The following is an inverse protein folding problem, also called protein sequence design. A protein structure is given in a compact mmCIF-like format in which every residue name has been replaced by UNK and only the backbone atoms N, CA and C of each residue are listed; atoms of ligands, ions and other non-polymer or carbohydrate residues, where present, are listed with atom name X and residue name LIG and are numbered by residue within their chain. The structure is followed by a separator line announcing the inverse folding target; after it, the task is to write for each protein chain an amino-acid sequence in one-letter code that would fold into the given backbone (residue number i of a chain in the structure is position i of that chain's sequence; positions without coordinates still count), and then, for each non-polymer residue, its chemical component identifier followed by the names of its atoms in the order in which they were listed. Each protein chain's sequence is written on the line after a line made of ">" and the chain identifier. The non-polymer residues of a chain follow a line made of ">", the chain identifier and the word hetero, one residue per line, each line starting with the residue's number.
data_IF_213176568511
#
_entry.id   IF_213176568511
#
_cell.length_a   1.000
_cell.length_b   1.000
_cell.length_c   1.000
_cell.angle_alpha   90.00
_cell.angle_beta   90.00
_cell.angle_gamma   90.00
#
_symmetry.space_group_name_H-M   'P 1'
#
loop_
_entity.id
_entity.type
_entity.pdbx_description
1 polymer ?
#
# COMPACT_ATOMS: atom_id res chain seq x y z
N UNK A 1 14.66 -15.61 10.99
CA UNK A 1 13.22 -15.90 11.79
C UNK A 1 12.80 -16.11 13.16
N UNK A 2 12.32 -15.24 14.05
CA UNK A 2 12.51 -15.47 15.59
C UNK A 2 11.21 -15.81 15.82
N UNK A 3 10.61 -16.78 16.85
CA UNK A 3 10.04 -17.31 17.22
C UNK A 3 9.72 -16.47 18.93
N UNK A 4 8.65 -16.14 19.62
CA UNK A 4 8.21 -16.62 21.03
C UNK A 4 6.81 -17.04 21.37
N UNK A 5 6.77 -17.65 22.71
CA UNK A 5 5.79 -18.50 23.37
C UNK A 5 5.02 -17.70 24.20
N UNK A 6 3.85 -17.95 24.56
CA UNK A 6 2.90 -17.73 25.96
C UNK A 6 3.90 -18.52 26.82
N UNK A 7 4.80 -19.54 26.90
CA UNK A 7 5.81 -19.64 27.98
C UNK A 7 6.90 -19.48 27.93
N UNK A 8 7.30 -17.85 27.70
CA UNK A 8 8.91 -17.39 27.41
C UNK A 8 9.88 -18.21 26.69
N UNK A 9 9.10 -18.70 25.97
CA UNK A 9 10.50 -19.65 25.00
C UNK A 9 10.66 -18.73 23.78
N UNK A 10 11.77 -18.62 23.39
CA UNK A 10 12.11 -17.78 22.44
C UNK A 10 13.29 -18.97 21.29
N UNK A 11 12.72 -18.77 19.96
CA UNK A 11 13.45 -19.64 19.41
C UNK A 11 14.09 -18.76 17.36
N UNK A 12 15.20 -19.16 17.80
CA UNK A 12 15.82 -18.15 16.23
C UNK A 12 15.52 -19.79 15.09
N UNK A 13 14.84 -19.44 13.59
CA UNK A 13 14.89 -20.47 12.99
C UNK A 13 15.76 -19.64 11.32
N UNK A 14 16.77 -20.58 11.23
CA UNK A 14 17.63 -20.25 10.05
C UNK A 14 17.20 -21.00 9.07
N UNK A 15 17.07 -20.53 7.87
CA UNK A 15 16.89 -21.27 6.42
C UNK A 15 15.33 -21.55 6.69
N UNK A 16 14.82 -20.48 7.13
CA UNK A 16 13.21 -20.00 7.18
C UNK A 16 12.62 -20.45 5.96
N UNK A 17 13.21 -19.76 4.73
CA UNK A 17 12.25 -19.92 3.88
C UNK A 17 12.65 -21.62 2.86
N UNK A 18 12.86 -22.46 3.19
CA UNK A 18 13.61 -23.08 2.50
C UNK A 18 12.92 -24.34 3.23
N UNK A 19 11.81 -24.31 4.15
CA UNK A 19 10.67 -24.84 5.13
C UNK A 19 9.46 -24.86 4.30
N UNK A 20 9.26 -26.58 3.82
CA UNK A 20 8.71 -27.43 2.29
C UNK A 20 7.40 -27.07 2.44
N UNK A 21 6.85 -26.90 1.34
CA UNK A 21 5.24 -27.04 1.21
C UNK A 21 5.15 -28.56 2.03
N UNK A 22 3.90 -28.47 2.44
CA UNK A 22 3.69 -29.22 3.46
C UNK A 22 3.74 -30.79 3.28
N UNK A 23 3.88 -30.86 1.60
CA UNK A 23 3.81 -32.19 1.01
C UNK A 23 5.54 -33.05 1.01
N UNK A 24 6.64 -32.11 0.88
CA UNK A 24 7.86 -33.02 0.33
C UNK A 24 8.24 -33.39 1.59
N UNK A 25 8.30 -32.87 3.21
CA UNK A 25 8.72 -33.74 4.68
C UNK A 25 10.39 -33.87 4.68
N UNK A 26 11.01 -33.03 3.81
CA UNK A 26 12.25 -32.63 4.11
C UNK A 26 12.24 -30.93 4.38
N UNK A 27 13.34 -30.50 5.40
CA UNK A 27 13.30 -29.03 5.69
C UNK A 27 14.85 -28.77 6.15
N UNK A 28 15.57 -28.00 5.40
CA UNK A 28 16.71 -27.79 6.05
C UNK A 28 16.94 -26.38 6.92
N UNK A 29 15.41 -25.88 7.77
CA UNK A 29 15.50 -25.20 8.91
C UNK A 29 16.09 -25.69 10.03
N UNK A 30 17.01 -24.77 10.74
CA UNK A 30 17.64 -25.23 11.90
C UNK A 30 16.95 -24.14 12.95
N UNK A 31 16.48 -24.90 13.99
CA UNK A 31 15.82 -24.50 14.91
C UNK A 31 16.59 -24.07 16.27
N UNK A 32 16.97 -22.85 17.08
CA UNK A 32 18.11 -22.90 17.92
C UNK A 32 17.37 -22.09 18.63
N UNK A 33 17.23 -22.66 20.05
CA UNK A 33 16.69 -22.04 21.53
C UNK A 33 17.58 -21.24 21.79
N UNK A 34 17.21 -19.55 22.45
CA UNK A 34 17.99 -19.11 22.69
C UNK A 34 16.86 -18.43 24.57
N UNK A 35 16.35 -18.96 24.78
CA UNK A 35 15.91 -18.92 25.98
C UNK A 35 16.57 -18.86 27.28
N UNK A 36 16.54 -17.93 27.63
CA UNK A 36 16.86 -18.11 29.49
C UNK A 36 16.35 -18.49 30.49
N UNK A 37 17.02 -18.69 31.51
CA UNK A 37 16.33 -19.20 32.60
C UNK A 37 15.70 -17.97 33.47
N UNK A 38 15.33 -16.85 33.27
CA UNK A 38 14.73 -15.54 33.59
C UNK A 38 13.38 -15.28 33.09
N UNK A 39 13.43 -15.77 32.06
CA UNK A 39 12.37 -15.74 30.82
C UNK A 39 10.98 -16.45 31.86
N UNK A 40 10.17 -15.43 32.30
CA UNK A 40 9.08 -15.83 33.14
C UNK A 40 7.84 -14.97 31.85
N UNK A 41 6.95 -15.99 31.58
CA UNK A 41 5.50 -15.50 30.98
C UNK A 41 5.40 -14.99 29.60
N UNK A 42 4.68 -14.36 28.70
CA UNK A 42 4.50 -15.02 27.96
C UNK A 42 4.94 -13.56 27.14
N UNK A 43 5.70 -14.15 25.91
CA UNK A 43 7.06 -13.44 25.28
C UNK A 43 5.86 -12.22 24.36
N UNK A 44 5.90 -10.83 24.37
CA UNK A 44 4.97 -9.97 23.72
C UNK A 44 5.61 -9.57 22.22
N UNK A 45 7.11 -9.13 22.54
CA UNK A 45 7.52 -8.81 21.13
C UNK A 45 9.21 -8.93 20.76
N UNK A 46 9.82 -9.62 20.17
CA UNK A 46 10.88 -9.64 19.90
C UNK A 46 11.48 -8.80 18.84
N UNK A 47 12.56 -7.90 18.63
CA UNK A 47 12.86 -6.65 17.57
C UNK A 47 14.54 -6.81 17.76
N UNK A 48 14.97 -6.66 16.35
CA UNK A 48 16.44 -6.84 16.23
C UNK A 48 16.90 -5.40 15.91
N UNK A 49 17.62 -4.86 16.86
CA UNK A 49 18.46 -3.73 16.45
C UNK A 49 19.15 -3.81 15.23
N UNK A 50 20.13 -3.02 15.79
CA UNK A 50 21.35 -2.66 14.87
C UNK A 50 21.66 -3.77 13.68
N UNK A 51 21.62 -4.98 14.19
CA UNK A 51 22.20 -5.87 13.50
C UNK A 51 21.52 -7.32 14.41
N UNK A 52 22.02 -8.81 13.81
CA UNK A 52 21.46 -9.88 14.36
C UNK A 52 21.70 -10.18 15.78
N UNK A 53 23.20 -9.15 16.49
CA UNK A 53 23.56 -9.60 17.55
C UNK A 53 22.80 -8.86 18.69
N UNK A 54 22.07 -7.54 18.05
CA UNK A 54 21.57 -6.87 19.16
C UNK A 54 19.90 -7.15 19.21
N UNK A 55 19.51 -8.15 20.18
CA UNK A 55 18.17 -8.87 20.29
C UNK A 55 17.44 -8.12 21.01
N UNK A 56 16.56 -7.45 21.41
CA UNK A 56 15.54 -7.25 22.20
C UNK A 56 14.03 -8.43 22.70
N UNK A 57 13.67 -9.07 23.71
CA UNK A 57 12.65 -9.71 24.25
C UNK A 57 11.84 -9.08 25.01
N UNK A 58 10.84 -8.81 24.92
CA UNK A 58 9.63 -8.09 26.01
C UNK A 58 8.57 -9.28 26.42
N UNK A 59 7.71 -9.22 27.62
CA UNK A 59 6.91 -9.66 28.48
C UNK A 59 5.84 -8.98 28.57
N UNK A 60 4.81 -9.31 28.79
CA UNK A 60 3.60 -9.07 28.93
C UNK A 60 2.73 -9.12 30.26
N UNK A 61 3.66 -9.46 30.95
CA UNK A 61 3.04 -10.12 32.72
C UNK A 61 3.42 -8.69 33.63
N UNK A 62 2.29 -8.93 34.73
CA UNK A 62 2.84 -8.07 36.12
C UNK A 62 3.69 -9.18 36.81
N UNK A 63 4.25 -8.58 37.66
CA UNK A 63 5.37 -9.28 38.84
C UNK A 63 6.14 -9.84 38.35
N UNK A 64 6.85 -9.75 37.24
CA UNK A 64 8.09 -9.99 36.12
C UNK A 64 9.04 -9.17 35.69
N UNK A 65 10.16 -9.45 35.22
CA UNK A 65 11.31 -8.57 34.27
C UNK A 65 10.51 -8.91 32.77
N UNK A 66 10.20 -7.46 32.54
CA UNK A 66 9.39 -7.59 31.31
C UNK A 66 10.57 -6.89 29.80
N UNK A 67 11.49 -7.00 30.28
CA UNK A 67 12.82 -6.19 29.10
C UNK A 67 13.88 -6.63 29.25
N UNK A 68 14.40 -7.67 27.68
CA UNK A 68 15.68 -8.47 27.78
C UNK A 68 16.49 -8.14 27.28
N UNK A 69 17.80 -8.01 27.24
CA UNK A 69 18.41 -7.67 25.74
C UNK A 69 19.59 -8.49 25.70
N UNK A 70 19.92 -8.82 24.37
CA UNK A 70 21.26 -9.34 24.24
C UNK A 70 22.32 -8.49 23.48
N UNK A 71 23.84 -8.54 23.29
CA UNK A 71 24.32 -8.04 21.73
C UNK A 71 25.64 -9.29 21.80
N UNK A 72 24.99 -10.21 21.69
CA UNK A 72 25.46 -11.63 21.41
C UNK A 72 24.71 -12.61 20.97
N UNK A 73 23.76 -12.18 20.15
CA UNK A 73 22.90 -13.12 19.37
C UNK A 73 21.68 -14.21 20.06
N UNK A 74 21.88 -13.65 21.40
CA UNK A 74 20.91 -14.44 22.58
C UNK A 74 22.01 -15.79 23.04
N UNK A 75 22.73 -15.55 22.66
CA UNK A 75 24.02 -16.51 23.89
C UNK A 75 23.49 -15.61 25.46
N UNK A 76 23.72 -14.94 25.40
CA UNK A 76 23.39 -14.27 27.05
C UNK A 76 22.54 -13.25 26.91
N UNK A 77 22.24 -12.86 28.10
CA UNK A 77 20.72 -12.17 28.26
C UNK A 77 21.15 -10.63 29.61
N UNK A 78 20.77 -9.71 29.18
CA UNK A 78 20.68 -8.49 30.57
C UNK A 78 19.02 -8.36 30.78
N UNK A 79 18.99 -7.93 31.77
CA UNK A 79 17.83 -7.63 32.11
C UNK A 79 17.68 -5.77 32.10
N UNK A 80 16.53 -5.47 31.63
CA UNK A 80 16.44 -3.75 31.03
C UNK A 80 15.62 -3.14 31.55
N UNK A 81 15.08 -3.62 32.65
CA UNK A 81 13.83 -3.22 33.65
C UNK A 81 13.40 -1.78 33.87
N UNK A 82 15.08 -1.57 34.55
CA UNK A 82 15.29 -0.33 35.69
C UNK A 82 14.06 0.07 36.33
N UNK A 83 14.07 1.27 36.34
CA UNK A 83 12.80 1.86 37.22
C UNK A 83 11.17 2.02 36.12
N UNK A 84 11.14 1.31 35.23
CA UNK A 84 10.02 0.75 34.58
C UNK A 84 8.95 0.56 35.84
N UNK A 85 7.86 1.05 35.87
CA UNK A 85 6.92 0.66 36.51
C UNK A 85 6.75 -1.01 36.76
N UNK A 86 5.95 -1.68 37.40
CA UNK A 86 5.64 -3.10 37.08
C UNK A 86 4.50 -3.02 36.36
N UNK A 87 4.66 -3.07 34.87
CA UNK A 87 3.74 -3.14 34.01
C UNK A 87 3.94 -3.62 32.41
N UNK A 88 2.91 -4.35 32.49
CA UNK A 88 3.39 -5.45 30.97
C UNK A 88 3.28 -4.27 29.76
N UNK A 89 5.26 -4.91 29.36
CA UNK A 89 5.49 -4.58 27.85
C UNK A 89 5.15 -5.21 26.69
N UNK A 90 4.41 -4.47 26.00
CA UNK A 90 3.84 -5.22 24.34
C UNK A 90 4.73 -5.19 23.58
N UNK A 91 5.70 -4.05 23.24
CA UNK A 91 6.44 -3.74 22.27
C UNK A 91 7.78 -2.98 22.48
N UNK A 92 8.54 -3.12 21.85
CA UNK A 92 9.98 -2.46 21.97
C UNK A 92 10.64 -2.08 20.73
N UNK A 93 11.28 -0.91 20.78
CA UNK A 93 11.93 -0.37 19.16
C UNK A 93 12.92 0.34 19.70
N UNK A 94 14.28 0.64 19.30
CA UNK A 94 15.63 0.86 19.36
C UNK A 94 15.46 1.93 18.16
N UNK A 95 15.70 3.43 18.87
CA UNK A 95 16.40 4.49 17.72
C UNK A 95 17.61 4.26 16.73
N UNK A 96 17.45 3.92 15.91
CA UNK A 96 18.67 3.43 14.96
C UNK A 96 19.53 4.44 14.59
N UNK A 97 19.54 5.72 14.89
CA UNK A 97 20.43 6.71 14.96
C UNK A 97 20.67 7.23 16.72
N UNK A 98 20.59 6.52 17.37
CA UNK A 98 21.06 6.40 19.07
C UNK A 98 20.90 5.10 19.55
N UNK A 99 21.96 4.68 19.53
CA UNK A 99 21.46 2.96 19.80
C UNK A 99 21.13 3.21 21.25
N UNK A 100 21.16 4.01 22.14
CA UNK A 100 21.18 3.84 23.86
C UNK A 100 19.54 4.90 23.98
N UNK A 101 19.00 5.32 22.80
CA UNK A 101 17.34 5.00 22.92
C UNK A 101 16.55 4.47 22.36
N UNK A 102 15.57 3.66 23.22
CA UNK A 102 14.73 2.64 23.33
C UNK A 102 13.30 3.74 23.46
N UNK A 103 12.47 3.13 23.01
CA UNK A 103 11.28 2.90 23.48
C UNK A 103 10.34 1.95 23.74
N UNK A 104 9.34 1.91 24.73
CA UNK A 104 8.51 0.93 24.76
C UNK A 104 6.78 1.28 25.01
N UNK A 105 6.00 0.05 24.25
CA UNK A 105 4.55 0.35 24.23
C UNK A 105 4.42 -0.83 25.38
N UNK A 106 3.31 0.27 26.24
CA UNK A 106 2.78 -0.94 27.76
C UNK A 106 1.83 -0.48 28.06
N UNK A 107 0.72 -1.67 28.99
CA UNK A 107 -0.31 -1.15 29.20
C UNK A 107 -1.06 0.41 29.48
N UNK A 108 0.20 1.28 30.04
CA UNK A 108 0.24 2.74 30.24
C UNK A 108 0.81 3.59 29.38
N UNK A 109 0.80 3.68 28.22
CA UNK A 109 1.43 4.20 27.32
C UNK A 109 2.85 4.07 26.43
N UNK A 110 3.52 5.15 25.95
CA UNK A 110 4.83 5.24 25.39
C UNK A 110 5.71 5.05 26.80
N UNK A 111 6.83 4.84 27.41
CA UNK A 111 7.86 4.45 27.81
C UNK A 111 9.32 5.45 26.99
N UNK A 112 10.13 5.66 27.00
CA UNK A 112 11.32 5.94 26.65
C UNK A 112 12.50 6.21 27.59
N UNK A 113 14.02 5.49 27.21
CA UNK A 113 14.96 5.45 27.64
C UNK A 113 16.39 6.75 26.82
N UNK A 114 17.01 6.95 27.45
CA UNK A 114 18.53 7.80 26.69
C UNK A 114 19.48 7.08 27.23
N UNK A 115 19.45 6.01 27.87
CA UNK A 115 20.90 5.66 28.54
C UNK A 115 20.72 4.00 28.81
N UNK A 116 19.82 3.19 27.78
CA UNK A 116 19.51 2.35 27.71
C UNK A 116 20.99 1.06 27.70
N UNK A 117 21.82 1.70 27.31
CA UNK A 117 23.42 1.07 27.85
C UNK A 117 23.78 0.95 28.84
N UNK A 118 23.24 1.63 30.00
CA UNK A 118 23.36 1.24 31.20
C UNK A 118 22.79 0.26 31.90
N UNK A 119 23.70 -0.57 32.52
CA UNK A 119 22.79 -1.77 33.57
C UNK A 119 21.22 -1.21 33.81
N UNK A 120 21.20 -0.27 34.23
CA UNK A 120 20.15 0.02 34.68
C UNK A 120 19.11 1.25 34.33
N UNK A 121 18.52 1.21 33.17
CA UNK A 121 17.98 2.03 32.43
C UNK A 121 17.02 2.93 33.18
N UNK A 122 16.83 4.16 32.67
CA UNK A 122 15.85 5.24 33.43
C UNK A 122 15.29 5.13 32.40
N UNK A 123 14.06 4.88 32.26
CA UNK A 123 12.78 5.07 32.03
C UNK A 123 11.47 6.58 32.31
N UNK A 124 11.16 6.96 31.12
CA UNK A 124 10.33 8.29 31.87
C UNK A 124 9.02 7.77 30.46
N UNK A 125 7.95 8.30 31.01
CA UNK A 125 6.61 8.41 30.05
C UNK A 125 6.71 9.38 28.89
N UNK A 126 6.20 8.76 27.80
CA UNK A 126 6.08 9.51 26.44
C UNK A 126 4.93 10.52 26.60
N UNK A 127 4.50 11.47 26.91
CA UNK A 127 3.36 12.10 27.64
C UNK A 127 2.48 13.06 26.35
N UNK A 128 3.73 13.37 25.42
CA UNK A 128 3.19 14.74 24.66
C UNK A 128 2.05 13.97 23.40
N UNK A 129 0.59 14.85 24.06
CA UNK A 129 -0.64 14.31 23.15
C UNK A 129 -1.22 13.08 23.15
N UNK A 130 -0.40 12.14 23.80
CA UNK A 130 -0.91 10.47 24.07
C UNK A 130 -2.01 10.52 25.59
N UNK A 131 -2.36 9.92 25.76
CA UNK A 131 -3.13 9.57 27.37
C UNK A 131 -2.78 8.51 26.96
N UNK A 132 -2.32 8.07 28.64
CA UNK A 132 -2.21 6.96 29.32
C UNK A 132 -2.98 5.72 28.38
N UNK A 133 -3.26 5.13 27.72
CA UNK A 133 -3.62 4.05 26.87
C UNK A 133 -2.54 3.18 26.33
N UNK A 134 -3.29 1.59 26.83
CA UNK A 134 -2.59 0.79 26.11
C UNK A 134 -2.10 0.45 24.79
N UNK A 135 -0.66 0.78 24.66
CA UNK A 135 -0.08 0.78 23.63
C UNK A 135 -0.33 -1.17 22.74
N UNK A 136 -0.35 -1.51 21.46
CA UNK A 136 -0.47 -2.58 21.21
C UNK A 136 0.60 -2.86 19.95
N UNK A 137 0.89 -1.89 19.91
CA UNK A 137 1.98 -2.15 18.79
C UNK A 137 3.09 -1.01 18.53
N UNK A 138 4.27 -0.91 18.21
CA UNK A 138 5.24 -0.14 18.00
C UNK A 138 5.74 -0.44 16.51
N UNK A 139 5.85 0.52 15.55
CA UNK A 139 6.43 0.29 14.16
C UNK A 139 7.28 1.61 13.33
N UNK A 140 8.11 1.19 13.27
CA UNK A 140 9.27 2.41 12.21
C UNK A 140 9.36 2.70 10.62
N UNK A 141 9.01 3.29 10.13
CA UNK A 141 9.18 3.80 8.73
C UNK A 141 10.46 4.05 8.71
N UNK A 142 11.21 3.60 7.08
CA UNK A 142 12.77 3.94 6.64
C UNK A 142 12.75 5.02 6.72
N UNK A 143 12.01 6.49 7.02
CA UNK A 143 12.56 7.97 7.54
C UNK A 143 12.64 7.96 8.78
N UNK A 144 12.40 7.24 9.75
CA UNK A 144 12.56 6.87 11.32
C UNK A 144 11.45 7.46 11.57
N UNK A 145 10.08 7.57 11.06
CA UNK A 145 8.73 7.77 11.66
C UNK A 145 8.37 7.11 12.42
N UNK A 146 8.32 6.82 13.44
CA UNK A 146 7.39 5.92 14.63
C UNK A 146 6.22 6.02 14.84
N UNK A 147 5.41 4.77 14.36
CA UNK A 147 3.93 5.00 15.20
C UNK A 147 3.76 3.92 16.28
N UNK A 148 3.01 4.45 16.83
CA UNK A 148 2.37 3.74 17.85
C UNK A 148 0.54 3.39 17.96
N UNK A 149 0.52 2.08 17.69
CA UNK A 149 -0.91 2.08 17.62
C UNK A 149 -1.43 1.52 18.86
N UNK A 150 -2.89 1.73 19.44
CA UNK A 150 -3.01 2.26 20.55
C UNK A 150 -4.50 1.06 20.62
N UNK A 151 -4.61 1.06 21.76
CA UNK A 151 -6.14 0.22 22.09
C UNK A 151 -7.78 0.88 22.31
N UNK A 152 -7.83 1.38 21.14
CA UNK A 152 -9.53 2.60 20.91
C UNK A 152 -8.90 3.84 20.79
N UNK A 153 -7.95 4.21 20.55
CA UNK A 153 -7.34 6.04 20.50
C UNK A 153 -7.17 5.76 19.49
N UNK A 154 -6.69 5.05 17.99
CA UNK A 154 -6.27 5.28 16.82
C UNK A 154 -4.68 4.86 16.88
N UNK A 155 -4.06 5.78 15.89
CA UNK A 155 -2.29 5.42 15.81
C UNK A 155 -2.37 6.78 16.12
N UNK A 156 -1.14 6.80 16.66
CA UNK A 156 -0.43 8.38 17.28
C UNK A 156 1.04 8.20 16.36
N UNK A 157 1.63 9.48 15.73
CA UNK A 157 2.94 8.85 15.56
C UNK A 157 3.80 10.32 15.70
N UNK A 158 5.04 10.26 15.85
CA UNK A 158 6.49 10.80 16.15
C UNK A 158 7.83 10.09 14.88
N UNK A 159 9.10 10.88 15.77
CA UNK A 159 9.90 10.88 14.50
C UNK A 159 11.06 10.88 15.50
N UNK A 160 11.97 9.66 15.41
CA UNK A 160 13.14 9.56 15.79
C UNK A 160 14.32 10.48 15.70
N UNK A 161 14.94 11.23 16.54
CA UNK A 161 16.06 12.26 15.84
C UNK A 161 17.41 12.04 16.61
N UNK A 162 18.25 12.36 15.42
CA UNK A 162 19.75 12.34 15.66
C UNK A 162 20.37 13.38 16.49
N UNK A 163 20.36 13.39 17.55
CA UNK A 163 21.36 14.46 18.86
C UNK A 163 22.64 13.46 18.98
N UNK A 164 23.98 14.29 18.41
CA UNK A 164 25.11 13.46 18.38
C UNK A 164 25.06 12.24 17.93
N UNK A 165 24.23 11.52 17.01
CA UNK A 165 24.55 10.23 16.74
C UNK A 165 26.00 10.09 15.52
N UNK A 166 25.78 8.92 14.76
CA UNK A 166 26.36 8.77 13.35
C UNK A 166 26.03 10.10 12.42
N UNK A 167 26.91 10.06 11.45
CA UNK A 167 26.31 10.40 9.81
C UNK A 167 25.53 9.73 9.42
N UNK A 168 24.08 10.09 9.01
CA UNK A 168 23.38 9.57 8.67
C UNK A 168 21.95 10.02 7.47
N UNK A 169 21.82 9.39 6.67
CA UNK A 169 20.59 10.12 5.30
C UNK A 169 18.91 9.16 6.15
N UNK A 170 18.53 10.42 6.05
CA UNK A 170 16.59 9.94 5.91
C UNK A 170 16.37 10.08 4.34
N UNK A 171 15.33 9.57 3.85
CA UNK A 171 14.42 9.90 2.97
C UNK A 171 13.36 9.81 3.48
N UNK A 172 12.47 10.18 2.48
CA UNK A 172 10.80 9.82 3.12
C UNK A 172 9.87 10.69 0.88
N UNK A 173 8.94 10.02 0.77
CA UNK A 173 8.37 10.58 -0.20
C UNK A 173 7.35 11.86 0.54
N UNK A 174 7.19 12.70 -0.59
CA UNK A 174 5.97 13.76 -0.10
C UNK A 174 4.64 13.20 -0.46
N UNK A 175 4.44 11.96 -0.91
CA UNK A 175 3.04 11.25 -1.45
C UNK A 175 3.64 9.59 -1.31
N UNK A 176 2.50 9.04 -0.15
CA UNK A 176 2.36 7.78 -0.49
C UNK A 176 1.74 6.58 -1.28
N UNK A 177 1.29 7.40 -2.55
CA UNK A 177 0.70 6.70 -3.59
C UNK A 177 0.72 7.80 -4.71
N UNK A 178 1.01 7.28 -6.13
CA UNK A 178 0.98 8.18 -7.38
C UNK A 178 -0.12 7.54 -8.30
N UNK A 179 -1.31 8.11 -9.07
CA UNK A 179 -2.07 7.35 -10.32
C UNK A 179 -1.32 8.18 -11.89
N UNK A 180 -0.73 7.42 -12.48
CA UNK A 180 -0.46 7.88 -13.53
C UNK A 180 -1.34 7.00 -14.62
N UNK A 181 -2.10 7.54 -15.93
CA UNK A 181 -2.06 6.86 -17.12
C UNK A 181 -0.94 6.45 -18.21
N UNK A 182 -1.28 5.17 -17.98
CA UNK A 182 -0.39 4.62 -19.50
C UNK A 182 -0.11 5.44 -20.54
N UNK A 183 1.31 5.88 -21.08
CA UNK A 183 1.51 6.72 -21.92
C UNK A 183 1.67 8.14 -21.53
N UNK A 184 1.48 8.11 -20.08
CA UNK A 184 1.46 9.47 -19.38
C UNK A 184 2.64 9.49 -19.00
N UNK A 185 3.32 10.60 -18.16
CA UNK A 185 4.12 10.99 -17.18
C UNK A 185 3.85 11.49 -15.80
N UNK A 186 3.94 11.36 -14.53
CA UNK A 186 3.67 12.02 -13.24
C UNK A 186 4.81 11.94 -12.36
N UNK A 187 5.04 13.05 -11.55
CA UNK A 187 5.84 13.05 -10.65
C UNK A 187 5.83 13.14 -9.76
N UNK A 188 6.43 13.21 -8.47
CA UNK A 188 6.80 12.64 -6.89
C UNK A 188 7.38 13.35 -6.78
N UNK A 189 8.25 13.95 -5.45
CA UNK A 189 9.07 13.95 -4.59
C UNK A 189 9.54 13.19 -3.10
N UNK A 190 11.23 13.02 -3.74
CA UNK A 190 11.69 12.50 -1.90
C UNK A 190 12.76 13.38 -1.47
N UNK A 191 12.01 13.94 -0.67
CA UNK A 191 12.25 14.36 0.67
C UNK A 191 13.84 14.04 0.87
N UNK A 192 15.10 14.71 1.14
CA UNK A 192 16.27 13.81 2.18
C UNK A 192 17.02 14.68 3.37
N UNK A 193 17.36 14.60 4.14
CA UNK A 193 17.97 15.05 5.43
C UNK A 193 19.06 14.23 5.67
N UNK A 194 20.52 15.49 5.95
CA UNK A 194 21.35 15.09 5.94
C UNK A 194 21.58 15.31 7.52
N UNK A 195 22.15 14.19 7.78
CA UNK A 195 22.06 14.07 9.74
C UNK A 195 23.61 14.32 10.38
N UNK A 196 23.55 15.12 11.35
CA UNK A 196 24.82 14.71 12.02
C UNK A 196 26.34 14.80 10.87
N UNK A 197 26.45 15.53 10.22
CA UNK A 197 27.47 15.92 9.20
C UNK A 197 27.45 14.82 8.47
N UNK A 198 26.52 14.24 7.85
CA UNK A 198 26.65 13.33 6.87
C UNK A 198 26.70 14.43 5.26
N UNK A 199 27.90 13.43 4.78
CA UNK A 199 28.35 14.32 4.08
C UNK A 199 29.04 13.10 2.47
N UNK A 200 28.37 12.57 2.44
CA UNK A 200 28.61 11.58 1.14
C UNK A 200 27.61 11.81 -0.38
N UNK A 201 28.33 10.91 -1.22
CA UNK A 201 27.91 11.15 -2.66
C UNK A 201 26.53 9.84 -2.22
N UNK A 202 25.64 10.21 -2.84
CA UNK A 202 23.87 9.30 -2.45
C UNK A 202 23.99 8.98 -4.15
N UNK A 203 23.62 7.98 -4.27
CA UNK A 203 22.98 7.06 -5.59
C UNK A 203 21.70 6.82 -5.32
N UNK A 204 21.11 7.34 -6.46
CA UNK A 204 18.77 6.87 -6.14
C UNK A 204 18.45 5.98 -7.24
N UNK A 205 18.17 4.98 -7.01
CA UNK A 205 17.34 4.36 -8.13
C UNK A 205 15.88 3.61 -7.72
N UNK A 206 15.23 2.70 -8.56
CA UNK A 206 13.99 2.62 -7.74
C UNK A 206 13.51 0.92 -8.53
N UNK A 207 13.62 0.33 -7.88
CA UNK A 207 12.72 -1.24 -8.26
C UNK A 207 11.12 -1.16 -8.33
N UNK A 208 10.98 -2.29 -8.72
CA UNK A 208 9.39 -2.35 -8.80
C UNK A 208 9.09 -1.89 -10.12
N UNK A 209 9.65 -0.97 -10.91
CA UNK A 209 9.17 -0.43 -12.12
C UNK A 209 8.38 -1.06 -13.30
N UNK A 210 7.18 -0.85 -13.32
CA UNK A 210 6.76 -1.74 -14.66
C UNK A 210 7.81 -1.46 -16.11
N UNK A 211 7.51 -2.38 -16.67
CA UNK A 211 8.75 -2.72 -18.19
C UNK A 211 8.29 -1.06 -18.97
N UNK A 212 9.60 -0.71 -19.31
CA UNK A 212 9.88 0.34 -20.49
C UNK A 212 9.52 1.54 -19.90
N UNK A 213 9.13 1.40 -18.26
CA UNK A 213 9.20 3.27 -17.79
C UNK A 213 10.36 3.70 -17.96
N UNK A 214 10.84 4.79 -17.83
CA UNK A 214 11.47 5.32 -17.89
C UNK A 214 11.62 6.40 -16.48
N UNK A 215 12.72 6.82 -16.01
CA UNK A 215 12.68 7.32 -15.24
C UNK A 215 13.90 9.04 -14.96
N UNK A 216 13.48 10.00 -15.19
CA UNK A 216 14.05 11.21 -14.62
C UNK A 216 14.17 11.96 -13.72
N UNK A 217 15.17 12.31 -13.26
CA UNK A 217 15.92 12.61 -11.83
C UNK A 217 16.53 14.24 -12.16
N UNK A 218 15.63 15.08 -11.44
CA UNK A 218 16.06 16.73 -10.78
C UNK A 218 16.46 17.03 -9.59
N UNK A 219 17.86 17.04 -9.04
CA UNK A 219 18.77 17.49 -9.86
C UNK A 219 19.49 16.10 -10.80
N UNK A 220 19.70 15.20 -10.13
CA UNK A 220 20.24 13.93 -10.96
C UNK A 220 20.20 12.87 -10.02
N UNK A 221 20.24 11.91 -10.50
CA UNK A 221 20.05 10.17 -10.06
C UNK A 221 21.17 10.05 -8.85
N UNK A 222 22.36 10.98 -9.25
CA UNK A 222 23.54 10.68 -8.11
C UNK A 222 24.03 12.07 -7.83
N UNK A 223 24.09 12.34 -6.37
CA UNK A 223 25.01 13.45 -6.11
C UNK A 223 25.53 13.90 -5.02
N UNK A 224 26.15 14.36 -4.36
CA UNK A 224 26.62 14.55 -2.99
C UNK A 224 25.49 15.39 -2.05
N UNK A 225 25.02 14.44 -0.72
CA UNK A 225 24.28 15.34 0.44
C UNK A 225 25.06 15.50 1.39
N UNK A 226 24.65 17.03 1.49
CA UNK A 226 25.53 17.56 2.85
C UNK A 226 24.57 18.53 3.83
N UNK A 227 23.41 18.69 2.86
CA UNK A 227 22.28 19.19 3.63
C UNK A 227 21.19 18.98 3.51
N UNK A 228 20.09 19.09 4.00
CA UNK A 228 18.69 18.58 3.59
C UNK A 228 18.08 19.08 2.18
N UNK A 229 17.56 18.91 1.71
CA UNK A 229 16.51 18.59 0.30
C UNK A 229 15.51 17.92 -0.02
N UNK A 230 15.58 18.32 -1.87
CA UNK A 230 14.35 17.35 -2.63
C UNK A 230 14.97 16.86 -3.69
N UNK A 231 14.81 15.67 -4.34
CA UNK A 231 15.04 15.20 -5.35
C UNK A 231 13.49 15.22 -5.98
N UNK A 232 13.17 15.73 -7.31
CA UNK A 232 11.85 14.94 -7.86
C UNK A 232 12.26 13.82 -8.76
N UNK A 233 11.21 13.04 -9.09
CA UNK A 233 11.51 12.21 -9.62
C UNK A 233 10.15 12.00 -10.70
N UNK A 234 10.42 12.23 -12.12
CA UNK A 234 9.54 11.86 -12.69
C UNK A 234 9.49 10.68 -13.31
N UNK A 235 8.13 10.16 -13.67
CA UNK A 235 8.02 8.68 -14.30
C UNK A 235 6.90 8.60 -15.49
N UNK A 236 8.17 8.29 -16.35
CA UNK A 236 6.98 8.11 -18.00
C UNK A 236 6.88 6.72 -18.47
N UNK A 237 5.58 6.45 -18.49
CA UNK A 237 4.79 5.21 -18.19
C UNK A 237 4.38 4.47 -20.19
N UNK A 238 4.87 3.52 -20.15
CA UNK A 238 4.97 3.38 -21.83
C UNK A 238 3.15 2.69 -21.70
N UNK A 239 3.10 3.30 -23.09
CA UNK A 239 1.14 2.96 -23.82
C UNK A 239 0.59 1.91 -23.78
N UNK A 240 1.86 0.62 -23.28
CA UNK A 240 1.45 -0.66 -23.68
C UNK A 240 1.42 -1.26 -22.21
N UNK A 241 1.82 -0.68 -20.76
CA UNK A 241 1.84 -0.46 -19.56
C UNK A 241 0.37 -1.60 -19.11
N UNK A 242 0.83 -2.49 -18.27
CA UNK A 242 -0.37 -3.16 -17.96
C UNK A 242 -1.10 -2.43 -16.38
N UNK A 243 -2.25 -2.13 -16.56
CA UNK A 243 -2.57 -1.29 -15.92
C UNK A 243 -3.20 -1.99 -14.52
N UNK A 244 -2.48 -1.97 -13.47
CA UNK A 244 -2.79 -2.68 -12.22
C UNK A 244 -1.63 -1.48 -11.36
N UNK A 245 -1.64 -1.64 -9.72
CA UNK A 245 -0.62 -1.28 -8.59
C UNK A 245 0.51 -2.20 -8.77
N UNK A 246 2.09 -1.14 -9.22
CA UNK A 246 2.94 -1.39 -8.74
C UNK A 246 3.37 -0.98 -7.51
N UNK A 247 4.11 -1.83 -6.45
CA UNK A 247 4.35 -1.15 -5.15
C UNK A 247 5.97 -0.58 -5.56
N UNK A 248 6.51 0.16 -5.94
CA UNK A 248 7.84 1.22 -5.85
C UNK A 248 9.17 1.15 -4.91
N UNK A 249 9.89 0.89 -4.70
CA UNK A 249 11.16 1.33 -3.60
C UNK A 249 11.99 1.91 -4.02
N UNK A 250 11.96 3.15 -3.66
CA UNK A 250 13.13 3.82 -3.89
C UNK A 250 14.25 3.52 -3.25
N UNK A 251 15.71 3.59 -3.12
CA UNK A 251 16.59 3.16 -2.78
C UNK A 251 17.62 4.02 -2.92
N UNK A 252 18.15 4.47 -1.96
CA UNK A 252 19.23 5.97 -1.55
C UNK A 252 20.50 5.37 -1.03
N UNK A 253 21.73 4.88 -1.71
CA UNK A 253 22.83 4.24 -1.47
C UNK A 253 24.14 5.16 -1.65
N UNK A 254 24.99 4.99 -0.30
CA UNK A 254 26.11 5.74 -0.33
C UNK A 254 27.30 4.70 0.09
N UNK A 255 28.39 4.94 0.21
CA UNK A 255 29.37 4.39 0.75
C UNK A 255 28.78 3.18 1.68
N UNK A 256 28.26 4.43 2.96
CA UNK A 256 28.13 3.53 4.47
C UNK A 256 27.00 3.66 4.56
N UNK A 257 25.87 4.19 3.75
CA UNK A 257 24.19 3.69 4.53
C UNK A 257 23.66 3.15 3.26
N UNK A 258 22.28 2.67 3.30
CA UNK A 258 21.61 2.09 2.70
C UNK A 258 20.46 2.72 3.37
N UNK A 259 19.25 3.80 2.59
CA UNK A 259 17.94 3.32 2.78
C UNK A 259 16.85 3.78 1.60
N UNK A 260 15.79 3.11 2.08
CA UNK A 260 14.77 2.69 1.39
C UNK A 260 13.47 3.84 1.68
N UNK A 261 12.64 3.91 0.99
CA UNK A 261 11.32 4.38 1.00
C UNK A 261 10.42 4.01 0.08
N UNK A 262 9.01 3.39 -0.03
CA UNK A 262 8.17 2.94 -0.62
C UNK A 262 7.32 3.78 -1.16
N UNK A 263 6.72 3.65 -1.85
CA UNK A 263 5.48 4.70 -3.29
C UNK A 263 4.93 3.57 -3.73
N UNK A 264 2.91 4.08 -3.81
CA UNK A 264 2.23 2.87 -4.75
C UNK A 264 1.97 3.56 -6.08
N UNK A 265 2.41 3.03 -7.15
CA UNK A 265 2.38 4.11 -8.42
C UNK A 265 1.36 2.92 -8.86
N UNK A 266 -0.22 3.70 -8.85
CA UNK A 266 -0.81 3.19 -9.67
C UNK A 266 -0.96 3.61 -11.54
N UNK A 267 -1.22 2.67 -12.16
CA UNK A 267 -1.33 2.43 -13.52
C UNK A 267 -2.58 2.30 -14.17
N UNK A 268 -2.80 3.03 -14.65
CA UNK A 268 -4.67 3.26 -15.05
C UNK A 268 -4.97 3.66 -16.70
N UNK A 269 -6.18 3.42 -16.98
CA UNK A 269 -6.12 3.71 -18.81
C UNK A 269 -7.56 5.04 -18.62
N UNK A 270 -7.13 6.07 -19.24
CA UNK A 270 -8.17 6.52 -19.58
C UNK A 270 -8.92 6.26 -21.12
N UNK A 271 -8.54 4.73 -21.33
CA UNK A 271 -9.27 4.60 -22.72
C UNK A 271 -9.40 3.25 -21.95
N UNK A 272 -10.65 2.80 -21.24
CA UNK A 272 -10.62 1.48 -20.93
C UNK A 272 -11.07 0.59 -21.60
N UNK A 273 -11.82 0.57 -22.80
CA UNK A 273 -12.18 -0.64 -24.01
C UNK A 273 -11.07 -0.84 -25.09
N UNK A 274 -9.85 0.09 -24.93
CA UNK A 274 -8.98 0.09 -25.91
C UNK A 274 -9.21 0.46 -27.15
N UNK A 275 -10.48 1.31 -27.66
CA UNK A 275 -10.69 1.69 -29.03
C UNK A 275 -10.26 2.48 -29.91
N UNK A 276 -9.16 3.50 -28.43
CA UNK A 276 -8.18 4.83 -29.29
C UNK A 276 -9.43 5.98 -29.02
N UNK A 277 -10.11 6.05 -28.05
CA UNK A 277 -11.40 7.75 -27.65
C UNK A 277 -11.09 7.22 -26.28
N UNK A 278 -10.65 8.52 -25.86
CA UNK A 278 -10.47 8.84 -24.77
C UNK A 278 -12.00 8.15 -23.54
N UNK A 279 -12.17 8.10 -22.66
CA UNK A 279 -13.08 7.65 -21.70
C UNK A 279 -14.20 8.86 -21.54
N UNK A 280 -14.00 10.47 -21.41
CA UNK A 280 -13.88 11.54 -21.31
C UNK A 280 -15.07 11.95 -22.63
N UNK A 281 -14.74 11.15 -23.67
CA UNK A 281 -15.25 11.99 -25.09
C UNK A 281 -15.41 11.26 -25.72
N UNK A 282 -15.52 9.52 -24.91
CA UNK A 282 -16.14 8.64 -25.45
C UNK A 282 -18.06 8.34 -25.57
N UNK A 283 -18.39 8.12 -26.58
CA UNK A 283 -19.93 7.66 -26.30
C UNK A 283 -20.19 6.07 -25.65
N UNK A 284 -19.42 5.51 -25.89
CA UNK A 284 -19.07 3.74 -25.35
C UNK A 284 -18.14 3.66 -24.30
N UNK A 285 -17.89 4.02 -23.45
CA UNK A 285 -16.61 4.07 -22.54
C UNK A 285 -15.99 2.78 -22.03
N UNK A 286 -17.11 1.90 -21.92
CA UNK A 286 -16.67 0.15 -21.87
C UNK A 286 -16.73 -0.82 -22.94
N UNK A 287 -17.45 -0.27 -24.55
CA UNK A 287 -17.94 -0.95 -25.22
C UNK A 287 -16.90 -0.45 -26.57
N UNK A 288 -16.11 -0.90 -26.64
CA UNK A 288 -15.06 -0.50 -27.78
C UNK A 288 -15.76 -0.26 -29.27
N UNK A 289 -15.58 1.20 -29.83
CA UNK A 289 -16.78 1.21 -30.96
C UNK A 289 -15.61 2.66 -30.86
N UNK A 290 -14.27 2.30 -31.90
CA UNK A 290 -13.58 3.68 -32.37
C UNK A 290 -14.29 4.08 -33.79
N UNK A 291 -15.66 4.17 -33.97
CA UNK A 291 -16.55 5.25 -35.13
C UNK A 291 -16.92 6.15 -34.54
N UNK A 292 -17.29 6.33 -32.69
CA UNK A 292 -18.09 6.57 -32.53
C UNK A 292 -19.75 7.31 -33.08
N UNK A 293 -20.20 6.05 -33.58
CA UNK A 293 -21.25 5.85 -34.22
C UNK A 293 -22.36 6.05 -33.50
N UNK A 294 -23.34 7.28 -33.52
CA UNK A 294 -24.25 7.46 -32.64
C UNK A 294 -26.00 8.21 -33.45
N UNK A 295 -26.63 7.15 -34.19
CA UNK A 295 -27.70 7.32 -35.29
C UNK A 295 -28.45 8.22 -34.62
N UNK A 296 -29.05 8.27 -33.42
CA UNK A 296 -30.34 9.07 -33.09
C UNK A 296 -29.58 10.53 -32.39
N UNK A 297 -28.60 10.25 -31.97
CA UNK A 297 -27.45 11.34 -31.40
C UNK A 297 -27.86 12.27 -30.34
N UNK A 298 -28.57 10.99 -28.85
CA UNK A 298 -28.59 11.49 -27.38
C UNK A 298 -26.96 11.15 -26.96
N UNK A 299 -26.34 11.35 -27.60
CA UNK A 299 -25.11 10.89 -27.23
C UNK A 299 -24.09 9.31 -26.29
N UNK A 300 -25.39 8.74 -26.75
CA UNK A 300 -24.74 7.02 -26.04
C UNK A 300 -24.68 6.61 -27.71
N UNK A 301 -23.40 6.09 -27.56
CA UNK A 301 -23.27 5.08 -28.76
C UNK A 301 -23.83 4.14 -29.30
N UNK A 302 -24.14 3.59 -30.96
CA UNK A 302 -24.99 2.73 -31.19
C UNK A 302 -24.76 1.39 -30.51
N UNK A 303 -23.63 0.89 -30.21
CA UNK A 303 -23.62 -0.42 -29.71
C UNK A 303 -23.73 -0.74 -28.18
N UNK A 304 -23.49 0.28 -27.32
CA UNK A 304 -24.02 0.59 -25.76
C UNK A 304 -25.62 0.99 -25.59
N UNK A 305 -25.97 2.08 -26.52
CA UNK A 305 -27.01 2.26 -26.75
C UNK A 305 -28.49 1.21 -26.63
N UNK A 306 -29.24 1.07 -25.69
CA UNK A 306 -30.19 -0.46 -25.52
C UNK A 306 -31.35 0.55 -26.62
N UNK A 307 -31.36 1.56 -27.28
CA UNK A 307 -32.33 2.15 -28.11
C UNK A 307 -31.64 2.34 -29.55
N UNK A 308 -30.59 2.12 -30.06
CA UNK A 308 -29.69 3.04 -30.56
C UNK A 308 -30.71 3.52 -32.39
N UNK A 309 -31.42 4.12 -32.61
CA UNK A 309 -32.84 4.48 -33.06
C UNK A 309 -33.34 5.73 -33.15
N UNK A 310 -33.73 7.04 -33.83
CA UNK A 310 -34.27 7.62 -33.81
C UNK A 310 -35.73 8.10 -32.95
N UNK A 311 -35.90 8.02 -32.11
CA UNK A 311 -37.44 7.95 -31.37
C UNK A 311 -38.52 7.67 -32.67
N UNK A 312 -38.54 8.43 -33.65
CA UNK A 312 -39.66 8.25 -34.91
C UNK A 312 -39.52 7.03 -35.70
N UNK A 313 -38.52 6.50 -35.57
CA UNK A 313 -37.68 5.71 -36.60
C UNK A 313 -39.14 4.71 -37.01
N UNK A 314 -40.06 4.71 -36.14
CA UNK A 314 -40.99 3.57 -36.16
C UNK A 314 -42.37 3.84 -35.99
N UNK A 315 -43.36 4.54 -36.46
CA UNK A 315 -45.22 4.42 -36.66
C UNK A 315 -45.62 3.24 -37.29
N UNK A 316 -46.18 3.13 -35.92
CA UNK A 316 -47.36 2.22 -36.36
C UNK A 316 -48.86 3.20 -36.17
N UNK A 317 -49.92 2.25 -37.88
CA UNK A 317 -50.66 3.13 -37.63
C UNK A 317 -51.79 2.05 -37.84
N UNK A 318 -52.87 1.76 -36.95
CA UNK A 318 -54.01 0.75 -37.25
C UNK A 318 -55.36 1.16 -37.56
N UNK A 319 -55.93 0.24 -38.36
CA UNK A 319 -57.16 1.14 -38.96
C UNK A 319 -58.50 -0.26 -38.23
N UNK A 320 -59.01 -0.05 -37.67
CA UNK A 320 -60.18 -0.81 -36.96
C UNK A 320 -61.27 -1.62 -37.92
N UNK A 321 -61.53 -2.83 -37.72
CA UNK A 321 -62.68 -3.09 -38.84
C UNK A 321 -63.62 -2.30 -38.99
N UNK A 322 -63.94 -1.44 -40.30
CA UNK A 322 -65.67 -0.77 -40.25
C UNK A 322 -67.10 -1.48 -40.12
N UNK A 323 -66.90 -2.87 -40.16
CA UNK A 323 -67.58 -3.52 -39.20
C UNK A 323 -67.38 -4.62 -38.29
N UNK A 324 -67.99 -5.33 -37.48
CA UNK A 324 -68.22 -6.52 -36.95
C UNK A 324 -68.04 -7.72 -38.15
N UNK A 325 -66.78 -8.47 -38.14
CA UNK A 325 -66.71 -9.48 -39.40
C UNK A 325 -66.37 -9.00 -40.62
N UNK A 326 -65.98 -7.79 -40.84
CA UNK A 326 -65.68 -7.49 -42.52
C UNK A 326 -64.41 -7.62 -42.67
N UNK A 327 -63.25 -8.12 -41.83
CA UNK A 327 -61.90 -8.25 -42.16
C UNK A 327 -61.29 -7.53 -42.53
N UNK A 328 -61.64 -6.01 -42.55
CA UNK A 328 -60.57 -4.92 -43.13
C UNK A 328 -60.24 -4.17 -42.48
N UNK A 329 -59.65 -4.29 -41.27
CA UNK A 329 -59.11 -3.63 -40.50
C UNK A 329 -57.20 -4.34 -40.74
N UNK A 330 -56.62 -3.29 -40.99
CA UNK A 330 -55.40 -3.16 -41.56
C UNK A 330 -54.39 -2.37 -40.67
N UNK A 331 -53.40 -3.15 -39.97
CA UNK A 331 -51.78 -2.22 -39.43
C UNK A 331 -50.76 -1.91 -40.40
N UNK A 332 -50.54 -0.57 -40.20
CA UNK A 332 -49.07 -0.20 -41.14
C UNK A 332 -48.43 0.34 -40.13
N UNK A 333 -47.22 -0.13 -40.72
CA UNK A 333 -46.05 -0.13 -39.93
C UNK A 333 -45.18 1.15 -41.33
N UNK A 334 -44.72 2.11 -40.61
CA UNK A 334 -43.89 3.26 -41.92
C UNK A 334 -42.95 3.32 -40.94
N UNK A 335 -42.09 3.15 -41.80
CA UNK A 335 -40.18 2.94 -41.26
C UNK A 335 -39.96 4.28 -41.55
N UNK A 336 -39.19 5.26 -41.06
CA UNK A 336 -38.39 6.41 -42.14
C UNK A 336 -36.96 5.97 -41.84
N UNK A 337 -37.03 6.18 -43.48
CA UNK A 337 -35.45 5.87 -43.61
C UNK A 337 -34.14 7.35 -43.59
N UNK A 338 -34.89 8.17 -43.05
CA UNK A 338 -34.34 9.51 -43.09
C UNK A 338 -33.21 9.35 -41.75
N UNK A 339 -32.09 9.75 -42.23
CA UNK A 339 -30.78 9.43 -41.12
C UNK A 339 -30.35 8.51 -40.72
N UNK A 340 -30.95 7.17 -41.56
CA UNK A 340 -30.36 5.80 -41.09
C UNK A 340 -29.68 5.29 -42.84
N UNK A 341 -28.30 4.25 -41.79
CA UNK A 341 -27.48 4.15 -42.89
C UNK A 341 -28.30 3.28 -43.85
N UNK A 342 -27.72 3.53 -45.49
CA UNK A 342 -28.50 2.99 -46.94
C UNK A 342 -28.47 1.14 -47.06
N UNK A 343 -28.18 0.69 -46.15
CA UNK A 343 -28.54 -0.87 -46.04
C UNK A 343 -28.44 -1.48 -45.02
N UNK A 344 -29.39 -0.78 -44.03
CA UNK A 344 -30.22 -1.17 -42.59
C UNK A 344 -31.60 -2.02 -42.62
N UNK A 345 -31.46 -3.04 -42.48
CA UNK A 345 -32.10 -4.06 -42.45
C UNK A 345 -32.80 -4.27 -41.51
N UNK A 346 -34.43 -4.40 -41.32
CA UNK A 346 -35.35 -4.35 -40.06
C UNK A 346 -36.42 -5.53 -40.02
N UNK A 347 -35.82 -6.62 -39.52
CA UNK A 347 -36.86 -8.27 -38.99
C UNK A 347 -37.95 -7.81 -37.83
N UNK A 348 -39.51 -7.93 -38.39
CA UNK A 348 -39.78 -7.86 -37.65
C UNK A 348 -40.97 -8.77 -37.20
N UNK A 349 -40.90 -9.02 -35.95
CA UNK A 349 -41.73 -10.12 -35.44
C UNK A 349 -43.01 -9.65 -35.05
N UNK A 350 -44.49 -9.94 -35.23
CA UNK A 350 -45.35 -9.45 -35.18
C UNK A 350 -46.28 -10.50 -34.26
N UNK A 351 -46.52 -9.96 -32.86
CA UNK A 351 -47.10 -11.10 -31.76
C UNK A 351 -48.49 -10.49 -31.90
N UNK A 352 -49.54 -11.27 -32.19
CA UNK A 352 -50.82 -11.40 -31.52
C UNK A 352 -51.36 -11.87 -29.91
N UNK A 353 -50.93 -10.79 -29.00
CA UNK A 353 -51.34 -11.53 -27.57
C UNK A 353 -52.58 -10.59 -28.04
N UNK A 354 -54.44 -12.07 -27.56
CA UNK A 354 -55.02 -11.53 -27.04
C UNK A 354 -56.46 -11.15 -28.55
N UNK A 355 -56.74 -12.48 -29.08
CA UNK A 355 -57.83 -12.34 -29.95
C UNK A 355 -58.73 -12.40 -28.98
N UNK A 356 -60.27 -12.05 -29.05
CA UNK A 356 -61.45 -12.35 -28.68
C UNK A 356 -61.78 -13.91 -28.34
N UNK A 357 -61.62 -14.55 -27.10
CA UNK A 357 -61.73 -15.75 -26.99
C UNK A 357 -63.88 -15.66 -27.25
N UNK A 358 -63.85 -16.48 -29.02
CA UNK A 358 -65.26 -17.01 -28.78
C UNK A 358 -66.00 -17.80 -28.48
#
# INVERSE_FOLDING_TARGET
>A
LYFGTEAGQVVKVENANSIPNASTGQSNAKFTSLTDQNFVGSVSDIEIGKDENHIFVTFHNYGVENIFYSNDGGQTWQEKEGNLPDIPVRCILQNPLLENEVIVGTELGVWFTKNFDTDNPSWSQANAGMKDVRITDLDMRDDYKVFAATYGLGIYSSIFTATGGDPAIRISTDVDNITIFRGESGSFNVNYKALNDFNEEVQFTIDGLPQNTTVDYDPSDKFSINQDGTLKITLNIDANTETKSYPLTINANSNTQSKTAGILLEVTSDDVDNDGVKNDVDNCPETANPNQSDIDGDGIGDVCDPNPLPKDTFSLQNTGETCRSSNDGKMQLDVKSDGLPNDTDFKFTVAVTGGPSG
#
